data_IF_892566154699
#
_entry.id   IF_892566154699
#
_cell.length_a   1.000
_cell.length_b   1.000
_cell.length_c   1.000
_cell.angle_alpha   90.00
_cell.angle_beta   90.00
_cell.angle_gamma   90.00
#
_symmetry.space_group_name_H-M   'P 1'
#
loop_
_entity.id
_entity.type
_entity.pdbx_description
1 polymer ?
#
# COMPACT_ATOMS: atom_id res chain seq x y z
N UNK A 1 12.27 26.52 -13.32
CA UNK A 1 13.32 25.99 -11.89
C UNK A 1 13.00 24.85 -11.83
N UNK A 2 14.06 23.92 -10.91
CA UNK A 2 13.44 22.15 -10.69
C UNK A 2 12.88 22.74 -9.34
N UNK A 3 11.82 21.93 -9.24
CA UNK A 3 11.31 21.80 -8.25
C UNK A 3 11.77 20.70 -7.50
N UNK A 4 12.08 20.54 -6.17
CA UNK A 4 12.18 19.06 -5.62
C UNK A 4 11.37 17.88 -5.47
N UNK A 5 12.33 16.62 -5.78
CA UNK A 5 11.35 15.46 -6.06
C UNK A 5 11.16 14.87 -5.08
N UNK A 6 11.72 14.77 -3.95
CA UNK A 6 11.61 13.79 -2.81
C UNK A 6 10.34 14.11 -2.26
N UNK A 7 9.53 13.18 -1.76
CA UNK A 7 7.92 13.46 -1.02
C UNK A 7 8.32 13.85 0.00
N UNK A 8 9.29 14.18 0.39
CA UNK A 8 9.77 14.83 2.30
C UNK A 8 9.89 16.49 1.69
N UNK A 9 10.18 16.83 0.87
CA UNK A 9 10.75 17.75 0.68
C UNK A 9 9.94 18.95 -0.49
N UNK A 10 8.97 17.85 -1.42
CA UNK A 10 8.35 18.71 -2.39
C UNK A 10 7.21 19.15 -1.94
N UNK A 11 6.85 20.28 -2.80
CA UNK A 11 5.46 21.34 -2.03
C UNK A 11 5.62 21.81 -0.60
N UNK A 12 6.55 21.77 -0.03
CA UNK A 12 7.09 22.62 1.30
C UNK A 12 7.25 23.78 0.49
N UNK A 13 6.93 24.69 0.96
CA UNK A 13 7.00 26.16 0.41
C UNK A 13 8.22 26.80 0.55
N UNK A 14 8.73 26.48 1.75
CA UNK A 14 10.54 27.08 2.50
C UNK A 14 11.28 26.25 1.48
N UNK A 15 10.99 24.66 1.52
CA UNK A 15 12.31 24.15 1.19
C UNK A 15 12.20 24.45 -0.60
N UNK A 16 11.13 24.42 -1.46
CA UNK A 16 10.72 24.91 -2.80
C UNK A 16 12.07 26.48 -3.34
N UNK A 17 11.40 26.98 -2.25
CA UNK A 17 12.33 28.74 -2.03
C UNK A 17 13.74 28.51 -1.90
N UNK A 18 14.19 27.74 -0.82
CA UNK A 18 15.51 27.20 -0.89
C UNK A 18 16.50 26.61 -2.30
N UNK A 19 15.56 25.58 -2.81
CA UNK A 19 15.60 25.18 -4.26
C UNK A 19 15.56 26.18 -5.15
N UNK A 20 15.33 27.08 -5.16
CA UNK A 20 14.90 28.26 -6.26
C UNK A 20 15.73 29.12 -5.45
N UNK A 21 16.84 29.18 -5.03
CA UNK A 21 18.16 29.85 -4.54
C UNK A 21 17.84 31.13 -3.83
N UNK A 22 16.01 31.20 -3.18
CA UNK A 22 16.45 32.45 -2.08
C UNK A 22 16.95 32.00 -0.94
N UNK A 23 17.98 33.17 -0.52
CA UNK A 23 18.86 32.37 0.35
C UNK A 23 18.72 33.13 1.93
N UNK A 24 17.04 34.17 2.33
CA UNK A 24 16.82 34.47 2.96
C UNK A 24 15.87 33.04 3.89
N UNK A 25 15.44 31.89 2.72
CA UNK A 25 14.80 30.88 3.18
C UNK A 25 15.83 29.70 3.55
N UNK A 26 17.08 30.17 3.52
CA UNK A 26 18.16 28.63 3.90
C UNK A 26 18.32 28.45 5.77
N UNK A 27 18.11 27.53 6.07
CA UNK A 27 17.78 26.37 7.60
C UNK A 27 19.13 26.84 7.88
N UNK A 28 19.11 27.43 9.11
CA UNK A 28 20.36 27.70 10.14
C UNK A 28 20.17 27.42 11.77
N UNK A 29 21.03 27.59 12.26
CA UNK A 29 20.51 27.74 13.80
C UNK A 29 20.20 28.47 14.78
N UNK A 30 18.80 27.94 15.46
CA UNK A 30 18.20 28.60 16.23
C UNK A 30 16.91 28.95 15.80
N UNK A 31 16.59 28.48 14.65
CA UNK A 31 15.11 28.44 13.64
C UNK A 31 14.12 26.89 13.81
N UNK A 32 12.81 27.35 13.71
CA UNK A 32 12.15 26.13 14.11
C UNK A 32 10.72 25.87 12.69
N UNK A 33 10.84 24.94 12.34
CA UNK A 33 9.32 24.42 11.73
C UNK A 33 9.14 22.96 11.07
N UNK A 34 8.22 22.66 10.40
CA UNK A 34 7.83 21.22 10.11
C UNK A 34 8.76 21.12 9.09
N UNK A 35 9.30 21.97 8.58
CA UNK A 35 10.44 21.92 7.52
C UNK A 35 11.75 21.64 7.39
N UNK A 36 12.13 22.49 8.86
CA UNK A 36 13.66 21.51 9.42
C UNK A 36 12.92 20.31 9.99
N UNK A 37 12.11 19.69 10.78
CA UNK A 37 11.68 18.41 11.24
C UNK A 37 12.02 17.40 9.82
N UNK A 38 11.34 17.97 8.71
CA UNK A 38 11.26 17.45 6.81
C UNK A 38 12.81 16.93 7.14
N UNK A 39 13.84 17.67 6.98
CA UNK A 39 15.35 17.89 6.94
C UNK A 39 16.07 16.91 8.23
N UNK A 40 15.38 16.97 8.68
CA UNK A 40 16.11 16.26 10.26
C UNK A 40 15.80 14.56 10.32
N UNK A 41 14.43 14.33 9.92
CA UNK A 41 14.21 13.31 9.72
C UNK A 41 14.67 12.53 8.16
N UNK A 42 15.15 13.71 7.25
CA UNK A 42 16.27 13.58 5.72
C UNK A 42 17.66 13.01 6.34
N UNK A 43 17.89 13.30 7.49
CA UNK A 43 19.78 13.03 8.19
C UNK A 43 19.53 11.72 9.02
N UNK A 44 18.30 11.68 9.81
CA UNK A 44 18.37 10.39 11.10
C UNK A 44 18.36 9.18 9.83
N UNK A 45 17.65 9.22 8.98
CA UNK A 45 17.46 8.36 8.10
C UNK A 45 18.66 7.50 7.18
N UNK A 46 19.65 8.46 7.05
CA UNK A 46 20.54 8.34 6.25
C UNK A 46 21.95 8.01 6.96
N UNK A 47 21.32 8.12 8.72
CA UNK A 47 22.46 7.43 9.58
C UNK A 47 22.96 8.44 9.95
N UNK A 48 22.48 10.23 9.89
CA UNK A 48 23.21 10.82 10.59
C UNK A 48 22.77 11.37 11.86
N UNK A 49 23.31 11.19 13.28
CA UNK A 49 22.92 10.92 14.27
C UNK A 49 22.26 12.69 14.60
N UNK A 50 21.53 12.65 15.68
CA UNK A 50 20.23 13.60 16.03
C UNK A 50 20.09 12.60 17.14
N UNK A 51 20.60 12.52 18.55
CA UNK A 51 19.54 12.63 19.45
C UNK A 51 18.48 12.36 19.91
N UNK A 52 18.20 13.97 19.85
CA UNK A 52 16.72 14.42 19.97
C UNK A 52 15.71 14.25 19.00
N UNK A 53 15.85 13.29 18.35
CA UNK A 53 15.11 13.05 16.71
C UNK A 53 14.63 14.52 16.10
N UNK A 54 13.80 14.34 15.58
CA UNK A 54 12.95 15.25 14.24
C UNK A 54 12.36 16.28 15.58
N UNK A 55 12.92 17.47 15.92
CA UNK A 55 12.12 18.06 16.71
C UNK A 55 11.37 19.32 15.90
N UNK A 56 11.91 19.43 14.76
CA UNK A 56 11.45 20.32 13.97
C UNK A 56 12.66 21.96 14.62
N UNK A 57 13.30 21.42 15.45
CA UNK A 57 14.26 22.64 15.80
C UNK A 57 15.27 23.08 15.60
N UNK A 58 16.06 23.90 14.59
CA UNK A 58 17.90 23.57 14.24
C UNK A 58 18.92 23.83 15.45
N UNK A 59 19.02 23.03 15.89
CA UNK A 59 20.19 23.09 17.38
C UNK A 59 21.22 22.40 17.09
N UNK A 60 22.10 22.26 17.72
CA UNK A 60 23.39 22.05 17.83
C UNK A 60 23.78 20.51 17.32
N UNK A 61 22.78 19.75 17.32
CA UNK A 61 22.72 18.18 17.25
C UNK A 61 22.48 18.37 15.33
N UNK A 62 21.87 19.14 14.92
CA UNK A 62 21.42 19.33 13.70
C UNK A 62 22.17 20.08 12.49
N UNK A 63 22.89 20.73 13.63
CA UNK A 63 24.12 21.84 12.62
C UNK A 63 25.18 20.68 12.36
N UNK A 64 25.34 19.92 13.86
CA UNK A 64 26.21 18.84 13.20
C UNK A 64 26.35 17.45 12.05
N UNK A 65 24.83 17.00 12.74
CA UNK A 65 24.67 16.40 11.67
C UNK A 65 24.59 17.01 9.77
N UNK A 66 23.87 18.44 9.53
CA UNK A 66 23.98 19.11 8.25
C UNK A 66 25.77 18.76 7.92
N UNK A 67 26.47 19.15 8.88
CA UNK A 67 28.02 19.30 8.48
C UNK A 67 28.72 18.11 8.08
N UNK A 68 28.30 17.41 8.52
CA UNK A 68 28.36 15.54 8.41
C UNK A 68 27.75 15.32 7.05
N UNK A 69 26.68 15.49 6.80
CA UNK A 69 26.28 15.37 5.45
C UNK A 69 26.74 15.77 4.32
N UNK A 70 27.09 16.99 4.49
CA UNK A 70 27.74 17.61 3.57
C UNK A 70 29.42 17.17 3.09
N UNK A 71 29.81 16.70 4.02
CA UNK A 71 31.53 16.10 4.21
C UNK A 71 31.58 15.14 3.49
N UNK A 72 30.33 14.39 3.60
CA UNK A 72 30.18 12.83 3.02
C UNK A 72 29.63 12.41 2.21
N UNK A 73 29.16 13.93 1.42
CA UNK A 73 29.15 13.76 0.10
C UNK A 73 30.39 13.80 -1.28
N UNK A 74 30.03 13.04 -2.42
CA UNK A 74 31.24 12.80 -3.35
C UNK A 74 30.65 13.80 -4.71
N UNK A 75 31.45 14.78 -4.73
CA UNK A 75 32.41 15.13 -3.76
C UNK A 75 31.86 16.46 -3.06
N UNK A 76 32.39 16.61 -1.98
CA UNK A 76 31.82 17.19 -0.43
C UNK A 76 31.58 18.41 -1.06
N UNK A 77 30.33 18.94 -0.34
CA UNK A 77 29.72 20.48 -0.44
C UNK A 77 30.39 21.36 0.12
N UNK A 78 30.43 22.06 -0.65
CA UNK A 78 31.03 23.87 -0.39
C UNK A 78 29.94 24.89 -0.81
N UNK A 79 30.13 25.51 0.61
CA UNK A 79 31.00 25.28 1.98
C UNK A 79 29.96 24.33 2.77
N UNK A 80 30.76 23.68 3.94
CA UNK A 80 30.77 22.75 5.10
C UNK A 80 30.25 23.45 6.37
N UNK A 81 29.02 24.67 6.16
CA UNK A 81 28.66 25.30 7.44
C UNK A 81 27.66 24.74 7.83
N UNK A 82 26.95 24.79 8.78
CA UNK A 82 25.77 24.16 9.37
C UNK A 82 24.26 24.57 8.90
N UNK A 83 24.70 24.98 7.38
CA UNK A 83 23.48 25.77 6.37
C UNK A 83 22.92 24.77 5.61
N UNK A 84 21.44 24.67 5.47
CA UNK A 84 21.12 23.70 4.79
C UNK A 84 20.02 24.81 3.14
N UNK A 85 21.50 24.92 2.03
CA UNK A 85 21.23 26.03 1.34
C UNK A 85 20.63 25.02 -0.18
N UNK A 86 20.81 25.65 -1.34
CA UNK A 86 20.81 25.03 -2.64
C UNK A 86 21.51 23.48 -2.45
N UNK A 87 22.39 23.42 -2.21
CA UNK A 87 23.80 22.58 -2.52
C UNK A 87 23.11 20.53 -1.50
N UNK A 88 23.08 21.97 -0.39
CA UNK A 88 22.39 20.54 0.61
C UNK A 88 21.41 20.36 0.57
N UNK A 89 20.10 20.95 0.29
CA UNK A 89 18.65 20.82 -0.42
C UNK A 89 18.84 19.77 -1.07
N UNK A 90 19.58 20.18 -2.27
CA UNK A 90 19.59 19.62 -4.14
C UNK A 90 20.10 17.90 -3.12
N UNK A 91 21.33 17.74 -2.52
CA UNK A 91 21.64 16.69 -1.96
C UNK A 91 20.71 15.57 -1.50
N UNK A 92 20.43 16.01 -0.50
CA UNK A 92 19.18 15.45 0.18
C UNK A 92 17.87 15.15 -0.35
N UNK A 93 17.72 16.11 -1.48
CA UNK A 93 16.25 15.70 -2.06
C UNK A 93 16.66 14.92 -3.11
N UNK A 94 18.02 14.66 -3.57
CA UNK A 94 18.46 13.83 -4.61
C UNK A 94 18.96 12.26 -4.00
N UNK A 95 19.51 12.18 -2.62
CA UNK A 95 19.19 11.16 -2.08
C UNK A 95 18.02 10.28 -1.68
N UNK A 96 17.27 11.39 -1.21
CA UNK A 96 15.66 10.71 -1.02
C UNK A 96 14.93 10.69 -2.08
N UNK A 97 15.07 11.43 -3.48
CA UNK A 97 14.58 11.24 -4.97
C UNK A 97 14.29 9.79 -5.46
N UNK A 98 14.10 8.78 -4.33
CA UNK A 98 13.76 7.52 -4.98
C UNK A 98 12.38 6.98 -5.36
N UNK A 99 12.31 6.24 -6.20
CA UNK A 99 11.32 5.59 -6.62
C UNK A 99 10.93 5.16 -5.40
N UNK A 100 9.21 5.12 -5.22
CA UNK A 100 8.41 5.04 -3.81
C UNK A 100 8.72 5.95 -2.79
N UNK A 101 10.08 7.32 -2.85
CA UNK A 101 10.24 7.79 -1.61
C UNK A 101 8.94 8.31 -1.17
N UNK A 102 7.23 8.25 -1.45
CA UNK A 102 6.54 8.77 -0.54
C UNK A 102 6.21 7.50 0.71
N UNK A 103 6.53 6.81 0.16
CA UNK A 103 6.41 4.96 1.17
C UNK A 103 7.47 4.85 1.85
N UNK A 104 8.43 5.43 1.57
CA UNK A 104 9.76 4.53 2.45
C UNK A 104 10.06 6.22 3.33
N UNK A 105 9.96 7.37 2.89
CA UNK A 105 9.47 7.79 4.11
C UNK A 105 8.94 8.22 5.33
N UNK A 106 7.70 7.45 5.41
CA UNK A 106 6.94 7.07 6.04
C UNK A 106 7.07 5.62 6.69
N UNK A 107 7.27 4.80 6.08
CA UNK A 107 7.88 3.29 7.22
C UNK A 107 9.13 3.30 7.92
N UNK A 108 9.97 4.50 8.00
CA UNK A 108 11.34 4.60 8.19
C UNK A 108 11.38 4.95 9.97
N UNK A 109 11.04 3.81 10.90
CA UNK A 109 11.90 4.08 11.67
C UNK A 109 11.23 3.49 13.37
N UNK A 110 9.73 3.69 13.54
CA UNK A 110 9.51 3.09 14.88
C UNK A 110 8.22 1.91 14.89
N UNK A 111 8.39 0.93 13.60
CA UNK A 111 7.45 0.18 13.82
C UNK A 111 8.04 -1.34 12.97
N UNK A 112 8.95 -0.89 12.43
CA UNK A 112 10.33 -2.44 11.77
C UNK A 112 10.49 -2.97 13.16
N UNK A 113 9.84 -3.80 13.75
CA UNK A 113 10.53 -4.85 14.48
C UNK A 113 9.55 -6.01 14.40
N UNK A 114 9.52 -6.94 13.53
CA UNK A 114 8.99 -8.57 13.72
C UNK A 114 9.73 -8.58 12.56
N UNK A 115 10.12 -9.91 13.52
CA UNK A 115 11.55 -10.59 12.66
C UNK A 115 10.75 -11.64 11.54
N UNK A 116 9.53 -12.06 10.98
CA UNK A 116 8.97 -12.40 9.79
C UNK A 116 8.77 -11.52 9.07
N UNK A 117 9.09 -10.17 9.28
CA UNK A 117 8.78 -9.25 8.12
C UNK A 117 10.02 -8.11 8.53
N UNK A 118 11.08 -8.95 7.90
CA UNK A 118 12.50 -8.60 7.96
C UNK A 118 12.39 -7.46 6.40
N UNK A 119 11.70 -6.13 6.78
CA UNK A 119 11.96 -5.81 5.52
C UNK A 119 12.82 -4.51 6.18
N UNK A 120 13.63 -4.57 5.18
CA UNK A 120 14.78 -3.75 5.74
C UNK A 120 14.99 -3.17 4.00
N UNK A 121 15.69 -2.03 3.51
CA UNK A 121 15.64 -1.01 2.44
C UNK A 121 16.13 -2.02 1.46
N UNK A 122 17.53 -2.97 1.94
CA UNK A 122 18.20 -3.42 0.53
C UNK A 122 17.38 -4.72 -0.12
N UNK A 123 16.40 -5.55 0.90
CA UNK A 123 15.02 -6.21 0.14
C UNK A 123 14.05 -5.57 -0.68
N UNK A 124 13.52 -4.02 -0.14
CA UNK A 124 12.82 -3.37 -0.75
C UNK A 124 13.27 -3.48 -2.36
N UNK A 125 14.51 -2.59 -2.51
CA UNK A 125 15.31 -2.32 -3.38
C UNK A 125 15.63 -3.45 -4.53
N UNK A 126 15.69 -4.16 -4.09
CA UNK A 126 15.47 -5.65 -4.67
C UNK A 126 14.41 -6.56 -5.36
N UNK A 127 13.24 -5.76 -4.57
CA UNK A 127 12.06 -6.18 -5.63
C UNK A 127 11.70 -5.14 -6.45
N UNK A 128 12.14 -4.01 -6.48
CA UNK A 128 11.98 -3.18 -7.29
C UNK A 128 11.83 -3.00 -8.60
N UNK A 129 12.93 -4.06 -9.14
CA UNK A 129 12.96 -5.07 -10.88
C UNK A 129 11.92 -5.70 -11.02
N UNK A 130 10.94 -6.25 -9.89
CA UNK A 130 9.86 -7.11 -10.46
C UNK A 130 9.18 -5.90 -11.16
N UNK A 131 8.79 -6.19 -12.46
CA UNK A 131 7.57 -6.18 -13.23
C UNK A 131 6.73 -7.52 -13.28
N UNK A 132 6.37 -8.32 -12.47
CA UNK A 132 5.88 -9.95 -13.29
C UNK A 132 5.75 -10.23 -12.06
N UNK A 133 4.03 -10.29 -12.11
CA UNK A 133 3.21 -11.40 -11.23
C UNK A 133 2.76 -12.70 -11.32
N UNK A 134 3.09 -13.07 -10.92
CA UNK A 134 2.15 -14.90 -10.87
C UNK A 134 0.93 -14.93 -9.44
N UNK A 135 0.63 -16.04 -10.02
CA UNK A 135 -0.40 -16.53 -8.98
C UNK A 135 -0.34 -17.65 -8.24
N UNK A 136 -0.68 -17.48 -7.11
CA UNK A 136 -0.72 -18.93 -6.28
C UNK A 136 -1.51 -20.07 -6.91
N UNK A 137 -1.04 -21.42 -6.82
CA UNK A 137 -2.18 -22.33 -7.36
C UNK A 137 -3.31 -22.26 -6.67
N UNK A 138 -3.14 -21.94 -5.22
CA UNK A 138 -4.66 -21.47 -4.11
C UNK A 138 -5.46 -20.98 -5.27
N UNK A 139 -4.79 -20.00 -5.74
CA UNK A 139 -5.91 -18.75 -6.12
C UNK A 139 -6.09 -18.97 -8.18
N UNK A 140 -5.68 -20.41 -8.63
CA UNK A 140 -5.73 -20.94 -9.76
C UNK A 140 -7.26 -20.35 -9.92
N UNK A 141 -8.48 -20.46 -9.17
CA UNK A 141 -9.94 -20.54 -9.17
C UNK A 141 -10.24 -19.16 -9.64
N UNK A 142 -9.56 -17.72 -9.42
CA UNK A 142 -9.77 -16.74 -10.17
C UNK A 142 -10.01 -16.48 -11.71
N UNK A 143 -11.18 -15.82 -11.96
CA UNK A 143 -10.79 -15.92 -13.20
C UNK A 143 -9.68 -15.24 -14.10
N UNK A 144 -9.77 -15.48 -15.38
CA UNK A 144 -8.03 -15.01 -16.05
C UNK A 144 -8.36 -13.48 -16.14
N UNK A 145 -9.43 -12.86 -16.41
CA UNK A 145 -10.05 -11.74 -16.49
C UNK A 145 -9.57 -10.31 -15.68
N UNK A 146 -10.10 -11.22 -14.44
CA UNK A 146 -9.47 -10.65 -13.06
C UNK A 146 -7.98 -10.88 -12.55
N UNK A 147 -7.46 -11.88 -12.89
CA UNK A 147 -6.12 -12.15 -12.37
C UNK A 147 -5.65 -11.29 -13.36
N UNK A 148 -5.82 -11.04 -14.52
CA UNK A 148 -4.92 -9.75 -15.69
C UNK A 148 -4.90 -8.01 -15.12
N UNK A 149 -6.49 -8.10 -14.51
CA UNK A 149 -6.78 -6.85 -13.92
C UNK A 149 -6.07 -6.31 -12.66
N UNK A 150 -5.96 -7.60 -12.05
CA UNK A 150 -5.25 -7.29 -10.33
C UNK A 150 -3.51 -7.02 -11.05
N UNK A 151 -2.94 -7.89 -12.26
CA UNK A 151 -1.46 -7.76 -12.55
C UNK A 151 -1.53 -6.47 -12.57
N UNK A 152 -2.27 -5.71 -13.99
CA UNK A 152 -2.01 -4.73 -14.71
C UNK A 152 -2.26 -3.54 -13.82
N UNK A 153 -3.10 -3.46 -12.79
CA UNK A 153 -3.16 -2.91 -11.34
C UNK A 153 -1.95 -2.93 -10.59
N UNK A 154 -1.79 -4.00 -10.38
CA UNK A 154 0.03 -3.33 -9.10
C UNK A 154 1.11 -3.33 -10.21
N UNK A 155 1.27 -3.54 -11.66
CA UNK A 155 2.33 -3.42 -12.29
C UNK A 155 2.41 -1.93 -12.21
N UNK A 156 0.98 -1.43 -12.31
CA UNK A 156 1.05 0.17 -13.04
C UNK A 156 1.15 1.35 -11.44
N UNK A 157 0.62 0.44 -10.32
CA UNK A 157 0.39 0.80 -9.03
C UNK A 157 1.91 0.89 -8.25
N UNK A 158 2.90 -0.13 -8.60
CA UNK A 158 4.02 -0.02 -8.47
C UNK A 158 4.87 0.15 -9.21
N UNK A 159 4.70 0.75 -9.98
CA UNK A 159 5.92 1.45 -11.04
C UNK A 159 6.78 2.44 -10.52
N UNK A 160 7.70 2.30 -10.14
CA UNK A 160 8.54 3.24 -9.50
C UNK A 160 8.96 4.84 -10.61
N UNK A 161 8.65 4.24 -11.73
CA UNK A 161 8.39 5.68 -13.03
C UNK A 161 7.61 6.01 -13.76
N UNK A 162 6.13 5.74 -13.29
CA UNK A 162 5.44 5.91 -13.93
C UNK A 162 4.05 5.22 -13.94
N UNK A 163 3.60 5.42 -12.56
CA UNK A 163 2.54 5.95 -11.49
C UNK A 163 1.58 6.56 -12.11
N UNK A 164 0.13 6.80 -12.09
CA UNK A 164 -0.91 7.86 -12.94
C UNK A 164 -0.46 9.32 -12.52
N UNK A 165 0.68 9.42 -11.61
CA UNK A 165 0.31 10.53 -10.44
C UNK A 165 2.11 10.97 -11.21
N UNK A 166 2.62 10.11 -11.95
CA UNK A 166 3.97 11.08 -11.94
C UNK A 166 4.91 10.06 -11.39
N UNK A 167 6.31 10.58 -11.56
CA UNK A 167 7.57 9.52 -11.00
C UNK A 167 7.58 9.70 -9.42
N UNK A 168 8.07 9.18 -8.76
CA UNK A 168 8.02 9.01 -7.50
C UNK A 168 6.84 9.35 -6.58
N UNK A 169 5.96 9.60 -7.16
CA UNK A 169 4.35 8.67 -6.42
C UNK A 169 4.16 7.61 -6.63
N UNK A 170 4.27 6.63 -5.86
CA UNK A 170 3.41 5.04 -5.77
C UNK A 170 2.21 5.65 -5.21
N UNK A 171 0.90 5.20 -6.01
CA UNK A 171 -0.23 5.28 -5.78
C UNK A 171 -0.39 4.27 -4.66
N UNK A 172 0.24 2.91 -4.62
CA UNK A 172 0.08 2.03 -3.80
C UNK A 172 0.91 1.64 -2.63
N UNK A 173 0.44 1.83 -1.61
CA UNK A 173 1.15 1.45 -0.08
C UNK A 173 0.47 0.56 0.52
N UNK A 174 0.79 -0.94 0.50
CA UNK A 174 1.47 -1.26 1.71
C UNK A 174 1.75 -2.74 1.37
N UNK A 175 3.62 -2.65 1.63
CA UNK A 175 4.05 -3.52 1.95
C UNK A 175 4.99 -3.72 3.29
N UNK A 176 4.32 -4.22 4.33
CA UNK A 176 4.83 -4.13 5.87
C UNK A 176 5.16 -5.63 5.88
N UNK A 177 6.16 -6.34 4.71
CA UNK A 177 6.59 -7.97 5.01
C UNK A 177 7.00 -7.93 3.86
N UNK A 178 7.88 -9.16 3.90
CA UNK A 178 7.93 -10.45 2.77
C UNK A 178 6.90 -10.75 2.13
N UNK A 179 5.11 -10.30 2.63
CA UNK A 179 4.23 -10.71 2.31
C UNK A 179 3.35 -9.15 2.55
N UNK A 180 2.95 -8.80 0.94
CA UNK A 180 2.55 -7.09 1.07
C UNK A 180 0.92 -7.78 1.00
N UNK A 181 -0.08 -7.05 1.85
CA UNK A 181 -1.27 -7.35 2.08
C UNK A 181 -1.68 -6.05 1.42
N UNK A 182 -2.89 -6.09 0.44
CA UNK A 182 -3.21 -5.67 -0.18
C UNK A 182 -4.76 -5.81 -0.52
N UNK A 183 -5.69 -4.59 -0.63
CA UNK A 183 -6.92 -5.23 -1.17
C UNK A 183 -7.92 -4.04 -1.76
N UNK A 184 -8.66 -4.25 -3.27
CA UNK A 184 -9.25 -3.59 -3.95
C UNK A 184 -11.09 -3.98 -3.52
N UNK A 185 -11.75 -2.96 -3.87
CA UNK A 185 -12.97 -3.17 -3.96
C UNK A 185 -13.23 -3.27 -5.67
N UNK A 186 -14.14 -5.19 -5.49
CA UNK A 186 -14.71 -5.10 -6.71
C UNK A 186 -16.05 -4.32 -6.92
N UNK A 187 -16.13 -3.24 -7.78
CA UNK A 187 -17.50 -2.22 -8.24
C UNK A 187 -17.85 -2.33 -9.73
N UNK A 188 -19.43 -2.11 -9.71
CA UNK A 188 -19.67 -1.69 -10.83
C UNK A 188 -19.78 -0.47 -11.17
N UNK A 189 -19.81 0.33 -12.14
CA UNK A 189 -19.78 1.81 -12.85
C UNK A 189 -21.43 2.09 -13.05
N UNK A 190 -22.48 1.77 -11.67
CA UNK A 190 -23.66 2.09 -12.10
C UNK A 190 -24.08 2.58 -10.35
N UNK A 191 -24.78 3.54 -9.98
CA UNK A 191 -25.21 3.93 -8.91
C UNK A 191 -26.41 3.03 -8.53
N UNK A 192 -27.51 2.73 -9.21
CA UNK A 192 -28.41 1.99 -9.40
C UNK A 192 -28.03 1.12 -9.82
N UNK A 193 -28.03 -0.34 -9.11
CA UNK A 193 -27.52 -1.91 -9.68
C UNK A 193 -29.23 -2.52 -9.89
N UNK A 194 -29.48 -3.23 -11.30
CA UNK A 194 -29.99 -3.93 -11.46
C UNK A 194 -30.49 -4.83 -10.21
N UNK A 195 -31.57 -5.75 -10.57
CA UNK A 195 -31.89 -6.78 -9.77
C UNK A 195 -31.02 -8.55 -9.82
N UNK A 196 -30.38 -8.31 -10.80
CA UNK A 196 -29.03 -9.27 -11.20
C UNK A 196 -28.07 -9.13 -10.29
N UNK A 197 -27.87 -7.65 -10.32
CA UNK A 197 -26.39 -7.41 -9.53
C UNK A 197 -26.71 -7.10 -7.92
N UNK A 198 -27.73 -7.00 -7.71
CA UNK A 198 -27.81 -7.44 -6.29
C UNK A 198 -28.42 -9.19 -5.88
N UNK A 199 -28.76 -9.92 -6.78
CA UNK A 199 -28.31 -11.15 -6.57
C UNK A 199 -27.28 -11.33 -6.78
N UNK A 200 -26.10 -11.35 -7.62
CA UNK A 200 -24.46 -10.97 -7.57
C UNK A 200 -24.21 -10.88 -5.94
N UNK A 201 -24.16 -9.82 -5.34
CA UNK A 201 -23.67 -9.13 -4.09
C UNK A 201 -24.13 -9.87 -3.01
N UNK A 202 -25.62 -10.21 -3.44
CA UNK A 202 -26.15 -11.67 -2.10
C UNK A 202 -25.40 -13.17 -2.49
N UNK A 203 -24.45 -13.41 -3.26
CA UNK A 203 -23.62 -14.12 -3.53
C UNK A 203 -21.95 -13.94 -2.73
N UNK A 204 -21.54 -13.04 -3.11
CA UNK A 204 -20.63 -12.08 -1.75
C UNK A 204 -20.95 -12.13 -0.35
N UNK A 205 -21.91 -11.87 0.01
CA UNK A 205 -22.45 -11.82 1.60
C UNK A 205 -23.01 -13.46 1.71
N UNK A 206 -23.00 -14.43 1.01
CA UNK A 206 -23.03 -15.52 1.43
C UNK A 206 -21.47 -16.30 1.04
N UNK A 207 -20.76 -15.97 0.78
CA UNK A 207 -18.99 -16.24 0.78
C UNK A 207 -18.78 -15.73 1.89
N UNK A 208 -18.91 -14.58 2.64
CA UNK A 208 -18.44 -14.07 3.87
C UNK A 208 -19.70 -14.75 5.11
N UNK A 209 -20.50 -14.95 5.02
CA UNK A 209 -21.03 -15.72 5.74
C UNK A 209 -20.18 -16.86 5.94
N UNK A 210 -20.15 -18.05 5.07
CA UNK A 210 -19.35 -19.09 4.81
C UNK A 210 -18.03 -19.10 5.65
N UNK A 211 -17.00 -18.04 5.19
CA UNK A 211 -15.74 -17.90 5.69
C UNK A 211 -15.84 -17.90 7.55
N UNK A 212 -16.54 -16.84 7.54
CA UNK A 212 -17.02 -16.70 9.03
C UNK A 212 -17.35 -17.68 9.60
N UNK A 213 -18.18 -18.99 9.15
CA UNK A 213 -18.55 -20.41 9.72
C UNK A 213 -17.30 -21.29 10.00
N UNK A 214 -16.29 -20.86 8.30
CA UNK A 214 -15.10 -21.86 8.56
C UNK A 214 -14.18 -21.75 9.89
N UNK A 215 -14.11 -19.65 9.81
CA UNK A 215 -13.07 -19.52 10.98
C UNK A 215 -13.99 -19.85 12.58
N UNK A 216 -14.72 -19.89 12.52
CA UNK A 216 -15.56 -20.23 13.96
C UNK A 216 -15.46 -22.01 13.88
N UNK A 217 -15.65 -22.50 12.60
CA UNK A 217 -15.17 -23.98 13.10
C UNK A 217 -13.23 -24.39 13.32
N UNK A 218 -12.47 -23.31 13.07
CA UNK A 218 -11.28 -23.89 13.15
C UNK A 218 -11.21 -23.30 14.82
N UNK A 219 -11.90 -22.18 15.12
CA UNK A 219 -11.90 -21.68 16.80
C UNK A 219 -12.09 -23.18 17.83
N UNK A 220 -12.79 -24.21 17.15
CA UNK A 220 -13.10 -25.35 17.83
C UNK A 220 -11.92 -26.39 17.75
N UNK A 221 -10.83 -26.28 16.96
CA UNK A 221 -9.99 -27.00 16.79
C UNK A 221 -8.97 -27.07 18.25
N UNK A 222 -8.99 -26.30 19.60
CA UNK A 222 -8.48 -26.48 20.71
C UNK A 222 -7.06 -25.57 20.56
N UNK A 223 -6.92 -24.94 19.56
CA UNK A 223 -5.97 -24.43 18.77
C UNK A 223 -6.53 -22.60 19.14
N UNK A 224 -5.21 -21.48 20.27
CA UNK A 224 -5.44 -20.27 20.12
C UNK A 224 -5.79 -19.89 18.67
N UNK A 225 -6.83 -19.35 18.27
CA UNK A 225 -7.20 -18.16 17.76
C UNK A 225 -6.01 -17.70 16.74
N UNK A 226 -5.98 -17.71 15.56
CA UNK A 226 -5.18 -16.95 14.78
C UNK A 226 -3.52 -17.17 14.88
N UNK A 227 -3.26 -17.88 15.97
CA UNK A 227 -2.14 -19.08 15.76
C UNK A 227 -1.55 -20.03 14.72
N UNK A 228 -0.52 -20.31 14.99
CA UNK A 228 0.21 -20.81 13.91
C UNK A 228 -0.56 -22.25 13.42
N UNK A 229 -0.79 -23.09 14.44
CA UNK A 229 -1.66 -24.21 14.30
C UNK A 229 -3.56 -24.42 13.95
N UNK A 230 -4.02 -22.84 14.45
CA UNK A 230 -4.71 -22.86 13.94
C UNK A 230 -5.30 -22.13 12.44
N UNK A 231 -4.10 -21.58 12.27
CA UNK A 231 -4.02 -20.89 10.69
C UNK A 231 -4.08 -22.13 9.70
N UNK A 232 -3.24 -23.15 10.32
CA UNK A 232 -3.04 -24.78 9.55
C UNK A 232 -4.27 -24.80 9.68
N UNK A 233 -5.59 -25.01 10.50
CA UNK A 233 -6.74 -25.84 10.64
C UNK A 233 -7.16 -24.89 9.37
N UNK A 234 -7.41 -23.33 9.47
CA UNK A 234 -8.56 -22.65 8.72
C UNK A 234 -7.47 -22.42 7.23
N UNK A 235 -6.83 -22.93 6.90
CA UNK A 235 -6.57 -23.12 5.50
C UNK A 235 -7.24 -24.73 4.91
N UNK A 236 -6.75 -25.58 5.80
CA UNK A 236 -7.35 -26.71 5.56
C UNK A 236 -8.71 -26.44 5.37
N UNK A 237 -9.27 -25.83 6.12
CA UNK A 237 -11.06 -25.84 5.98
C UNK A 237 -11.40 -24.86 4.20
N UNK A 238 -10.28 -24.12 4.26
CA UNK A 238 -10.71 -23.20 2.85
C UNK A 238 -10.79 -23.95 1.60
N UNK A 239 -9.33 -25.26 1.64
CA UNK A 239 -9.18 -25.55 0.76
C UNK A 239 -9.62 -26.94 0.85
N UNK A 240 -10.33 -27.27 1.72
CA UNK A 240 -11.10 -28.78 1.58
C UNK A 240 -12.50 -28.52 0.39
N UNK A 241 -12.62 -29.79 -0.28
CA UNK A 241 -13.55 -30.13 -1.14
C UNK A 241 -14.77 -29.98 -0.86
N UNK A 242 -15.76 -29.81 -1.36
CA UNK A 242 -17.01 -29.53 -1.34
C UNK A 242 -17.46 -31.00 -0.48
N UNK A 243 -18.80 -31.25 0.42
CA UNK A 243 -19.01 -31.89 0.88
C UNK A 243 -20.66 -33.05 0.44
N UNK A 244 -20.90 -33.78 -0.01
CA UNK A 244 -22.17 -33.86 -0.46
C UNK A 244 -22.88 -33.23 -1.42
N UNK A 245 -23.76 -32.14 -1.66
CA UNK A 245 -24.46 -31.18 -2.25
C UNK A 245 -23.93 -29.83 -2.16
N UNK A 246 -22.87 -29.60 -1.11
CA UNK A 246 -22.18 -28.48 -0.64
C UNK A 246 -20.61 -28.59 -1.40
N UNK A 247 -20.89 -27.34 -1.91
CA UNK A 247 -19.62 -26.67 -2.85
C UNK A 247 -18.20 -26.43 -1.91
N UNK A 248 -17.37 -26.19 -2.39
CA UNK A 248 -15.89 -26.04 -1.35
C UNK A 248 -15.68 -24.23 -1.36
N UNK A 249 -15.22 -23.94 -0.08
CA UNK A 249 -14.96 -22.08 -0.29
C UNK A 249 -14.65 -22.35 -1.78
N UNK A 250 -13.10 -21.99 -1.94
CA UNK A 250 -12.86 -21.87 -3.62
C UNK A 250 -13.60 -21.86 -4.48
N UNK A 251 -14.29 -22.84 -4.53
CA UNK A 251 -15.46 -22.87 -5.85
C UNK A 251 -16.50 -22.02 -5.56
N UNK A 252 -17.06 -21.89 -4.85
CA UNK A 252 -17.92 -20.87 -4.49
C UNK A 252 -17.61 -19.09 -4.48
N UNK A 253 -15.93 -19.37 -4.31
CA UNK A 253 -15.50 -18.17 -4.75
C UNK A 253 -15.32 -17.89 -6.14
N UNK A 254 -14.78 -18.72 -6.83
CA UNK A 254 -14.42 -19.07 -8.29
C UNK A 254 -16.21 -18.71 -9.27
N UNK A 255 -17.34 -19.38 -8.53
CA UNK A 255 -18.55 -19.07 -8.93
C UNK A 255 -19.04 -17.50 -8.98
N UNK A 256 -18.74 -17.04 -7.76
CA UNK A 256 -19.35 -15.57 -7.40
C UNK A 256 -17.97 -14.57 -8.65
N UNK A 257 -16.86 -15.02 -8.75
CA UNK A 257 -16.32 -14.01 -9.92
C UNK A 257 -16.73 -14.09 -11.29
N UNK A 258 -17.03 -15.53 -11.60
CA UNK A 258 -17.52 -15.95 -13.07
C UNK A 258 -18.88 -15.16 -13.13
N UNK A 259 -20.38 -14.88 -12.00
CA UNK A 259 -20.87 -14.54 -12.19
C UNK A 259 -21.06 -12.90 -12.67
N UNK A 260 -19.91 -12.44 -11.49
CA UNK A 260 -19.78 -10.95 -11.97
C UNK A 260 -19.36 -10.75 -13.25
N UNK A 261 -18.68 -11.84 -14.09
CA UNK A 261 -18.49 -11.32 -15.43
C UNK A 261 -19.83 -11.46 -16.49
N UNK A 262 -20.62 -12.90 -16.39
CA UNK A 262 -21.99 -13.08 -16.59
C UNK A 262 -22.70 -12.07 -16.41
N UNK A 263 -22.91 -11.71 -15.35
CA UNK A 263 -23.98 -10.55 -14.95
C UNK A 263 -23.62 -9.22 -15.89
N UNK A 264 -22.30 -8.57 -15.77
CA UNK A 264 -21.55 -7.35 -16.50
C UNK A 264 -21.86 -7.88 -17.99
N UNK A 265 -22.06 -9.11 -18.52
CA UNK A 265 -22.48 -9.52 -20.25
C UNK A 265 -23.24 -9.48 -20.67
N UNK A 266 -24.25 -9.63 -19.77
CA UNK A 266 -25.85 -9.60 -19.50
C UNK A 266 -26.88 -7.89 -20.03
N UNK A 267 -26.10 -7.35 -18.80
CA UNK A 267 -26.54 -5.96 -18.09
C UNK A 267 -25.51 -5.15 -19.19
N UNK A 268 -24.18 -5.32 -19.49
CA UNK A 268 -23.33 -4.19 -20.15
C UNK A 268 -22.89 -3.37 -19.71
N UNK A 269 -23.06 -3.66 -17.85
CA UNK A 269 -22.19 -2.54 -17.39
C UNK A 269 -21.04 -3.16 -17.21
N UNK A 270 -19.96 -1.93 -17.00
CA UNK A 270 -18.57 -2.18 -16.60
C UNK A 270 -18.25 -2.67 -15.26
N UNK A 271 -17.04 -3.49 -15.56
CA UNK A 271 -16.87 -3.60 -13.57
C UNK A 271 -15.44 -3.51 -13.43
N UNK A 272 -14.99 -3.14 -12.16
CA UNK A 272 -13.54 -2.43 -12.07
C UNK A 272 -13.29 -2.68 -10.91
N UNK A 273 -11.99 -2.86 -10.66
CA UNK A 273 -11.32 -2.88 -8.97
C UNK A 273 -10.99 -1.76 -9.11
N UNK A 274 -11.41 -0.92 -7.62
CA UNK A 274 -11.33 0.42 -7.19
C UNK A 274 -10.33 0.12 -6.15
N UNK A 275 -9.36 0.53 -5.96
CA UNK A 275 -8.09 0.70 -5.21
C UNK A 275 -8.30 1.58 -4.13
N UNK A 276 -7.74 1.50 -3.22
CA UNK A 276 -7.57 2.53 -1.81
C UNK A 276 -6.18 2.12 -1.29
N UNK A 277 -5.48 2.79 -0.81
CA UNK A 277 -4.26 2.87 0.18
C UNK A 277 -4.37 3.22 0.91
N UNK A 278 -3.32 3.19 2.32
CA UNK A 278 -3.59 4.42 3.79
C UNK A 278 -5.16 4.23 3.94
N UNK A 279 -5.47 2.94 4.26
CA UNK A 279 -7.07 3.14 4.96
C UNK A 279 -6.90 3.45 6.38
N UNK A 280 -5.66 3.30 7.56
CA UNK A 280 -5.33 3.61 8.25
C UNK A 280 -4.87 5.06 8.68
N UNK A 281 -5.25 5.93 9.02
CA UNK A 281 -4.58 7.26 9.76
C UNK A 281 -3.39 7.25 10.44
N UNK A 282 -2.46 5.45 10.99
CA UNK A 282 -1.38 5.44 11.40
C UNK A 282 -0.37 5.89 10.49
N UNK A 283 -0.82 5.57 9.24
CA UNK A 283 0.04 5.02 7.97
C UNK A 283 0.20 5.99 6.71
N UNK A 284 -0.52 6.87 7.16
CA UNK A 284 -1.22 7.87 6.16
C UNK A 284 0.03 8.94 6.05
N UNK A 285 0.36 9.55 4.98
CA UNK A 285 1.31 11.12 5.04
C UNK A 285 0.51 12.39 6.08
N UNK A 286 1.13 12.87 6.22
CA UNK A 286 1.02 14.02 6.96
C UNK A 286 0.34 15.10 6.55
N UNK A 287 -1.19 15.41 6.16
CA UNK A 287 -2.27 16.34 6.03
C UNK A 287 -2.55 15.35 4.67
N UNK A 288 -2.87 14.07 4.24
CA UNK A 288 -3.20 13.27 3.40
C UNK A 288 -4.25 13.11 4.15
N UNK A 289 -5.94 13.51 3.59
CA UNK A 289 -6.39 13.16 4.34
C UNK A 289 -7.95 11.76 3.65
N UNK A 290 -8.85 11.43 4.36
CA UNK A 290 -9.31 10.14 3.91
C UNK A 290 -9.82 10.42 2.03
N UNK A 291 -10.25 11.47 1.98
CA UNK A 291 -10.87 11.97 0.57
C UNK A 291 -9.72 12.40 -0.11
N UNK A 292 -8.56 12.23 0.19
CA UNK A 292 -7.59 12.53 -0.50
C UNK A 292 -7.31 11.60 -2.47
N UNK A 293 -7.45 12.42 -3.33
CA UNK A 293 -7.64 11.95 -4.61
C UNK A 293 -6.36 11.30 -5.11
N UNK A 294 -5.03 11.41 -4.19
CA UNK A 294 -4.17 10.60 -4.29
C UNK A 294 -3.90 9.55 -3.00
N UNK A 295 -5.31 9.04 -3.28
CA UNK A 295 -5.46 7.74 -2.31
C UNK A 295 -6.12 6.91 -3.47
N UNK A 296 -6.69 7.11 -4.71
CA UNK A 296 -7.81 6.32 -4.92
C UNK A 296 -7.44 5.78 -6.36
N UNK A 297 -7.61 4.92 -6.79
CA UNK A 297 -7.25 4.72 -8.06
C UNK A 297 -8.23 3.32 -8.76
N UNK A 298 -8.49 3.53 -10.20
CA UNK A 298 -9.49 1.77 -10.59
C UNK A 298 -9.03 1.60 -11.95
N UNK A 299 -9.03 0.05 -12.37
CA UNK A 299 -9.02 -0.47 -13.12
C UNK A 299 -10.07 -1.11 -13.87
N UNK A 300 -10.10 -1.51 -15.09
CA UNK A 300 -11.54 -2.44 -15.65
C UNK A 300 -10.88 -3.60 -15.66
N UNK A 301 -11.96 -3.90 -15.02
CA UNK A 301 -12.18 -5.87 -15.38
C UNK A 301 -12.45 -6.35 -16.78
N UNK A 302 -14.38 -5.78 -16.59
CA UNK A 302 -14.89 -5.27 -18.25
C UNK A 302 -15.44 -4.48 -18.71
N UNK A 303 -15.80 -4.07 -20.05
CA UNK A 303 -15.18 -5.06 -21.12
C UNK A 303 -13.67 -5.36 -21.05
N UNK A 304 -12.93 -5.36 -21.13
CA UNK A 304 -11.57 -5.62 -21.35
C UNK A 304 -10.80 -5.08 -20.39
N UNK A 305 -9.39 -5.49 -19.54
CA UNK A 305 -8.49 -5.08 -18.44
C UNK A 305 -7.88 -3.94 -19.31
N UNK A 306 -7.91 -2.68 -17.96
CA UNK A 306 -7.18 -1.59 -18.77
C UNK A 306 -6.25 -1.43 -17.52
N UNK A 307 -5.52 -0.40 -18.06
CA UNK A 307 -4.43 0.44 -16.76
C UNK A 307 -4.85 1.04 -16.06
N UNK A 308 -3.93 1.68 -14.92
CA UNK A 308 -4.65 2.34 -13.91
C UNK A 308 -4.90 4.07 -14.05
N UNK A 309 -6.16 4.16 -13.74
CA UNK A 309 -6.26 5.66 -13.68
C UNK A 309 -7.38 6.50 -12.43
N UNK A 310 -7.49 7.66 -12.27
CA UNK A 310 -8.22 8.25 -11.70
C UNK A 310 -9.74 7.89 -11.54
N UNK A 311 -10.48 7.57 -10.26
CA UNK A 311 -11.47 7.23 -10.99
C UNK A 311 -12.36 8.67 -11.05
N UNK A 312 -13.07 9.45 -11.96
CA UNK A 312 -13.70 10.59 -12.62
C UNK A 312 -14.53 11.29 -11.80
N UNK A 313 -14.99 10.94 -10.39
CA UNK A 313 -15.31 11.28 -9.12
C UNK A 313 -14.01 11.47 -7.83
N UNK A 314 -15.19 11.87 -7.19
CA UNK A 314 -14.35 12.10 -5.32
C UNK A 314 -13.59 10.41 -4.98
N UNK A 315 -12.79 10.62 -4.21
CA UNK A 315 -12.61 9.81 -3.68
C UNK A 315 -13.24 9.19 -1.99
N UNK A 316 -14.16 9.80 -1.66
CA UNK A 316 -14.37 9.69 -0.76
C UNK A 316 -15.84 9.16 -0.68
N UNK A 317 -16.25 8.22 0.22
CA UNK A 317 -17.03 6.62 -0.02
C UNK A 317 -18.50 7.60 -0.66
N UNK A 318 -19.19 8.92 -0.23
CA UNK A 318 -19.84 9.23 -0.59
C UNK A 318 -20.16 9.33 -2.07
N UNK A 319 -19.21 10.12 -2.44
CA UNK A 319 -18.58 10.21 -4.07
C UNK A 319 -18.40 8.78 -4.92
N UNK A 320 -17.97 7.59 -4.10
CA UNK A 320 -18.29 6.81 -4.94
C UNK A 320 -19.39 5.72 -4.88
N UNK A 321 -19.66 6.06 -3.62
CA UNK A 321 -21.50 5.41 -3.84
C UNK A 321 -22.63 6.28 -4.65
N UNK A 322 -22.27 7.57 -5.25
CA UNK A 322 -22.85 8.16 -5.79
C UNK A 322 -22.83 7.52 -7.40
N UNK A 323 -21.50 7.03 -7.41
CA UNK A 323 -21.01 6.57 -9.11
C UNK A 323 -21.17 4.97 -8.99
N UNK A 324 -21.00 4.20 -8.10
CA UNK A 324 -20.49 2.75 -8.38
C UNK A 324 -21.23 2.04 -7.26
N UNK A 325 -21.23 0.63 -7.32
CA UNK A 325 -22.16 -0.27 -6.80
C UNK A 325 -20.68 -1.05 -6.29
N UNK A 326 -20.67 -1.51 -5.20
CA UNK A 326 -19.39 -1.78 -4.14
C UNK A 326 -20.46 -3.61 -4.20
N UNK A 327 -19.86 -4.85 -4.82
CA UNK A 327 -20.17 -5.97 -5.12
C UNK A 327 -19.66 -6.61 -4.00
N UNK A 328 -18.05 -6.43 -3.82
CA UNK A 328 -17.28 -6.87 -2.87
C UNK A 328 -15.87 -6.49 -3.11
N UNK A 329 -15.16 -7.28 -1.85
CA UNK A 329 -13.76 -6.83 -1.66
C UNK A 329 -12.75 -8.10 -2.21
N UNK A 330 -11.69 -7.94 -2.91
CA UNK A 330 -10.67 -8.63 -2.86
C UNK A 330 -9.66 -8.36 -2.39
N UNK A 331 -8.94 -9.10 -1.74
CA UNK A 331 -8.16 -8.79 -0.26
C UNK A 331 -6.79 -10.04 -0.87
N UNK A 332 -5.64 -9.64 -1.09
CA UNK A 332 -4.66 -11.04 -1.16
C UNK A 332 -2.86 -10.23 -0.64
N UNK A 333 -2.57 -11.26 -0.83
CA UNK A 333 -1.34 -10.97 -0.39
C UNK A 333 -0.41 -11.24 -1.47
N UNK A 334 0.87 -10.57 -1.69
CA UNK A 334 1.97 -10.44 -2.63
C UNK A 334 2.97 -10.76 -1.97
N UNK A 335 4.06 -12.06 -2.22
CA UNK A 335 4.99 -12.33 -1.50
C UNK A 335 6.84 -11.81 -2.44
N UNK A 336 7.33 -11.88 -1.49
CA UNK A 336 8.99 -11.18 -2.03
C UNK A 336 8.84 -11.91 -3.78
N UNK A 337 8.58 -13.00 -3.79
CA UNK A 337 9.10 -13.17 -5.37
C UNK A 337 7.41 -13.40 -6.14
N UNK A 338 6.88 -11.75 -5.90
CA UNK A 338 5.61 -11.35 -6.45
C UNK A 338 4.52 -12.60 -6.95
N UNK A 339 4.33 -13.54 -6.11
CA UNK A 339 3.22 -14.26 -6.44
C UNK A 339 2.09 -13.84 -5.30
N UNK A 340 1.01 -13.51 -6.21
CA UNK A 340 -0.08 -13.28 -5.42
C UNK A 340 -0.99 -14.44 -5.18
N UNK A 341 -1.21 -14.31 -3.67
CA UNK A 341 -2.28 -15.02 -3.14
C UNK A 341 -3.55 -14.58 -2.91
N UNK A 342 -4.84 -14.48 -3.57
CA UNK A 342 -6.11 -13.53 -3.30
C UNK A 342 -7.11 -14.37 -2.81
N UNK A 343 -7.85 -14.12 -2.02
CA UNK A 343 -9.52 -14.48 -1.56
C UNK A 343 -9.67 -13.66 -0.71
N UNK A 344 -11.03 -13.96 -1.39
CA UNK A 344 -12.10 -12.57 -0.56
C UNK A 344 -12.62 -13.25 1.18
N UNK A 345 -13.38 -12.88 1.19
CA UNK A 345 -13.62 -11.22 1.65
C UNK A 345 -12.49 -10.28 2.81
N UNK A 346 -11.95 -11.36 3.21
CA UNK A 346 -11.02 -10.39 4.40
C UNK A 346 -9.26 -10.73 4.00
N UNK A 347 -8.66 -9.88 4.67
CA UNK A 347 -7.19 -10.86 4.45
C UNK A 347 -6.73 -11.65 5.54
N UNK A 348 -7.82 -12.49 6.19
CA UNK A 348 -7.73 -13.14 7.06
C UNK A 348 -7.47 -14.65 6.15
N UNK A 349 -8.04 -14.90 5.01
CA UNK A 349 -8.19 -15.93 4.14
C UNK A 349 -6.97 -15.92 3.43
N UNK A 350 -6.57 -14.75 2.71
CA UNK A 350 -5.45 -14.82 1.93
C UNK A 350 -4.33 -14.76 2.95
N UNK A 351 -4.35 -14.50 4.23
CA UNK A 351 -2.87 -14.96 4.56
C UNK A 351 -2.88 -16.56 5.17
N UNK A 352 -4.15 -17.03 5.44
CA UNK A 352 -3.99 -18.55 5.79
C UNK A 352 -3.91 -19.06 4.67
N UNK A 353 -3.80 -18.59 3.46
CA UNK A 353 -3.31 -19.64 2.50
C UNK A 353 -2.01 -19.58 1.97
N UNK A 354 -1.45 -18.61 2.61
CA UNK A 354 0.45 -18.38 2.94
C UNK A 354 0.66 -18.72 4.18
N UNK A 355 0.08 -19.26 5.42
CA UNK A 355 0.24 -19.45 6.48
C UNK A 355 0.69 -18.11 7.49
N UNK A 356 0.57 -17.33 7.04
CA UNK A 356 0.46 -15.54 7.93
C UNK A 356 -0.36 -16.00 9.19
N UNK A 357 0.24 -15.74 10.20
CA UNK A 357 -0.80 -15.61 11.60
C UNK A 357 -1.17 -13.89 11.43
N UNK A 358 -2.56 -13.95 11.95
CA UNK A 358 -3.45 -12.88 11.98
C UNK A 358 -3.13 -11.78 12.43
N UNK A 359 -2.24 -12.35 14.27
CA UNK A 359 -1.72 -11.17 15.25
C UNK A 359 -0.52 -10.77 14.69
N UNK A 360 0.27 -11.27 13.70
CA UNK A 360 1.12 -10.75 13.22
C UNK A 360 0.82 -9.69 12.29
N UNK A 361 -0.11 -9.57 11.05
CA UNK A 361 -0.42 -8.93 10.19
C UNK A 361 -1.31 -7.66 10.88
N UNK A 362 -1.67 -8.14 12.11
CA UNK A 362 -2.33 -7.13 13.03
C UNK A 362 -1.06 -6.10 13.81
N UNK A 363 -0.16 -6.90 14.48
CA UNK A 363 0.75 -6.12 14.85
C UNK A 363 1.76 -5.35 13.34
N UNK A 364 1.51 -5.64 12.52
CA UNK A 364 1.84 -4.94 11.37
C UNK A 364 1.20 -3.72 11.39
N UNK A 365 -0.03 -3.88 11.37
CA UNK A 365 -1.54 -2.67 10.87
C UNK A 365 -1.33 -1.87 12.07
N UNK A 366 -0.91 -2.15 13.11
CA UNK A 366 -1.07 -1.07 14.50
C UNK A 366 0.63 -0.49 14.69
N UNK A 367 1.36 -1.27 14.15
CA UNK A 367 2.97 -0.07 13.85
C UNK A 367 3.37 -0.84 15.42
N UNK A 368 2.38 -2.02 15.67
CA UNK A 368 3.56 -2.23 17.35
C UNK A 368 4.55 -3.53 16.70
N UNK A 369 5.61 -2.94 18.15
CA UNK A 369 6.37 -4.06 18.42
C UNK A 369 6.26 -5.18 18.48
N UNK A 370 7.02 -6.62 17.81
CA UNK A 370 6.77 -7.82 18.10
C UNK A 370 6.50 -8.67 19.28
N UNK A 371 5.77 -9.60 19.71
CA UNK A 371 5.84 -9.62 21.44
C UNK A 371 6.75 -11.05 21.33
#
# INVERSE_FOLDING_TARGET
MALLKSARFRGDPVLEQIRAGTTSSYLKYGQSGSHIGAVQYGLIDLGYSIPSGATGFFGNETSAAVVQFKQDQVPPLTPTDPVVGIGTMTALDTAWAMPCADRDEWLSWQTRRIPAFDFNRSRELARLPITSYTFNPESAVIPVQFRTAMTVGLEALLDPAGSPDGPFTPPATWGASPLDLEHCHIVVDVPSPSADWLDTRNKYIALRTRSTALMNQADHSGHTRFGPDWTVVYKQLLTAPGVGATQGYLDQYAEFLNEVLSTSATTSESVRLLWHTFESDNWRPVGMADNDPRRAWWNQVVPAPSGVTRPPFGSDEGAVAAHTFLLGDLQFVVDEFAVITALAPTYIEAAALVGLEEKHIFAAMQGLPYP
#
